data_IF_528626411243
#
_entry.id   IF_528626411243
#
_cell.length_a   1.000
_cell.length_b   1.000
_cell.length_c   1.000
_cell.angle_alpha   90.00
_cell.angle_beta   90.00
_cell.angle_gamma   90.00
#
_symmetry.space_group_name_H-M   'P 1'
#
loop_
_entity.id
_entity.type
_entity.pdbx_description
1 polymer ?
#
# COMPACT_ATOMS: atom_id res chain seq x y z
N UNK A 1 -26.92 47.11 3.41
CA UNK A 1 -26.11 46.55 4.49
C UNK A 1 -26.35 46.86 5.62
N UNK A 2 -26.79 45.96 6.60
CA UNK A 2 -26.84 46.34 8.04
C UNK A 2 -26.32 47.79 8.63
N UNK A 3 -24.70 47.75 8.47
CA UNK A 3 -24.00 48.78 8.98
C UNK A 3 -24.46 49.85 8.52
N UNK A 4 -24.76 50.15 6.70
CA UNK A 4 -25.03 51.04 6.52
C UNK A 4 -26.93 51.72 7.45
N UNK A 5 -26.99 51.33 7.23
CA UNK A 5 -28.45 51.56 7.67
C UNK A 5 -28.77 52.09 9.05
N UNK A 6 -27.96 51.44 9.77
CA UNK A 6 -27.62 51.54 11.65
C UNK A 6 -26.92 53.01 11.33
N UNK A 7 -25.88 53.68 10.37
CA UNK A 7 -25.39 54.54 10.42
C UNK A 7 -24.00 54.19 10.73
N UNK A 8 -23.50 53.19 10.95
CA UNK A 8 -22.49 52.03 11.53
C UNK A 8 -21.32 52.05 10.56
N UNK A 9 -21.41 52.66 8.77
CA UNK A 9 -20.71 52.69 8.16
C UNK A 9 -18.91 53.05 8.50
N UNK A 10 -18.15 52.18 8.63
CA UNK A 10 -16.79 52.57 8.79
C UNK A 10 -16.14 53.58 7.37
N UNK A 11 -15.98 54.39 7.45
CA UNK A 11 -14.80 55.07 6.34
C UNK A 11 -13.94 54.03 5.88
N UNK A 12 -14.00 54.20 4.68
CA UNK A 12 -12.63 53.43 3.87
C UNK A 12 -11.19 53.74 4.12
N UNK A 13 -10.68 54.73 4.56
CA UNK A 13 -9.91 55.27 5.33
C UNK A 13 -9.67 55.19 6.44
N UNK A 14 -10.35 54.30 7.32
CA UNK A 14 -10.37 53.35 8.89
C UNK A 14 -8.87 52.71 8.76
N UNK A 15 -7.95 53.26 9.58
CA UNK A 15 -6.88 52.13 9.96
C UNK A 15 -7.49 51.07 10.97
N UNK A 16 -6.65 50.10 11.03
CA UNK A 16 -6.96 48.71 11.48
C UNK A 16 -7.34 48.88 13.16
N UNK A 17 -6.69 49.98 13.54
CA UNK A 17 -6.28 50.46 15.08
C UNK A 17 -7.93 51.24 15.29
N UNK A 18 -7.83 51.82 14.48
CA UNK A 18 -9.24 53.00 14.46
C UNK A 18 -10.85 52.26 14.64
N UNK A 19 -10.96 51.11 13.60
CA UNK A 19 -11.86 49.74 13.17
C UNK A 19 -11.59 49.15 14.55
N UNK A 20 -10.54 48.44 14.81
CA UNK A 20 -10.54 47.87 16.40
C UNK A 20 -10.97 48.80 17.74
N UNK A 21 -10.49 49.94 17.63
CA UNK A 21 -11.03 50.99 18.71
C UNK A 21 -12.98 50.68 18.74
N UNK A 22 -13.03 51.14 17.61
CA UNK A 22 -14.88 51.37 17.43
C UNK A 22 -15.27 49.89 17.78
N UNK A 23 -15.04 48.65 17.88
CA UNK A 23 -15.70 47.76 17.92
C UNK A 23 -15.58 47.53 19.45
N UNK A 24 -13.97 47.49 19.94
CA UNK A 24 -13.92 46.93 21.07
C UNK A 24 -14.65 47.76 22.64
N UNK A 25 -14.96 49.27 22.45
CA UNK A 25 -15.47 50.25 22.77
C UNK A 25 -17.20 50.39 22.74
N UNK A 26 -17.94 49.94 21.96
CA UNK A 26 -19.29 49.75 21.58
C UNK A 26 -19.84 49.18 22.78
N UNK A 27 -20.64 49.30 23.28
CA UNK A 27 -21.46 48.52 24.23
C UNK A 27 -21.91 47.26 24.18
N UNK A 28 -22.21 47.14 22.78
CA UNK A 28 -22.63 45.77 22.72
C UNK A 28 -21.67 44.95 22.18
N UNK A 29 -20.63 45.02 22.53
CA UNK A 29 -19.02 44.08 22.38
C UNK A 29 -18.89 43.14 23.78
N UNK A 30 -19.31 42.31 23.42
CA UNK A 30 -18.65 41.20 24.69
C UNK A 30 -17.41 40.61 24.67
N UNK A 31 -16.27 40.54 25.24
CA UNK A 31 -14.78 40.09 24.60
C UNK A 31 -15.19 38.64 25.47
N UNK A 32 -15.72 38.34 26.22
CA UNK A 32 -15.88 36.76 26.81
C UNK A 32 -16.76 36.00 25.63
N UNK A 33 -18.06 36.54 25.09
CA UNK A 33 -18.24 36.09 24.33
C UNK A 33 -17.45 35.49 22.93
N UNK A 34 -17.05 36.86 22.59
CA UNK A 34 -16.22 36.91 21.41
C UNK A 34 -15.16 35.39 21.47
N UNK A 35 -14.56 35.76 23.07
CA UNK A 35 -13.49 34.56 22.82
C UNK A 35 -14.44 33.38 23.22
N UNK A 36 -15.71 32.84 23.66
CA UNK A 36 -16.05 31.55 23.93
C UNK A 36 -16.05 31.26 22.45
N UNK A 37 -16.38 31.91 21.15
CA UNK A 37 -17.08 31.79 20.21
C UNK A 37 -15.66 31.06 19.36
N UNK A 38 -14.62 32.27 19.55
CA UNK A 38 -13.79 31.78 19.21
C UNK A 38 -12.67 30.20 19.63
N UNK A 39 -12.72 30.23 20.73
CA UNK A 39 -12.77 28.46 21.27
C UNK A 39 -13.01 27.79 20.69
N UNK A 40 -14.65 27.98 20.22
CA UNK A 40 -15.31 26.61 19.72
C UNK A 40 -14.89 26.60 18.28
N UNK A 41 -14.76 27.51 17.70
CA UNK A 41 -13.98 27.71 16.08
C UNK A 41 -12.69 26.66 16.27
N UNK A 42 -11.88 27.13 17.44
CA UNK A 42 -10.65 26.35 17.18
C UNK A 42 -10.35 25.22 17.52
N UNK A 43 -11.27 24.60 18.58
CA UNK A 43 -11.80 23.37 19.15
C UNK A 43 -12.02 22.53 17.86
N UNK A 44 -12.97 22.89 17.22
CA UNK A 44 -14.37 22.27 16.13
C UNK A 44 -12.82 21.86 15.05
N UNK A 45 -11.61 23.03 14.67
CA UNK A 45 -11.07 23.17 14.04
C UNK A 45 -9.99 21.85 14.14
N UNK A 46 -9.56 22.21 15.21
CA UNK A 46 -8.48 20.60 15.63
C UNK A 46 -8.93 19.92 15.73
N UNK A 47 -10.39 19.42 16.03
CA UNK A 47 -10.85 17.70 15.90
C UNK A 47 -11.29 17.45 14.82
N UNK A 48 -11.67 18.42 13.85
CA UNK A 48 -11.73 17.84 12.34
C UNK A 48 -10.37 17.46 11.96
N UNK A 49 -9.06 18.44 11.87
CA UNK A 49 -8.04 17.83 11.29
C UNK A 49 -7.26 16.69 12.07
N UNK A 50 -7.44 16.48 13.67
CA UNK A 50 -7.01 15.18 13.97
C UNK A 50 -7.80 13.96 13.28
N UNK A 51 -9.29 13.80 13.53
CA UNK A 51 -10.15 12.83 12.56
C UNK A 51 -9.53 12.88 11.56
N UNK A 52 -9.36 13.81 10.63
CA UNK A 52 -8.43 13.43 9.12
C UNK A 52 -7.33 12.92 8.82
N UNK A 53 -6.68 13.13 9.97
CA UNK A 53 -5.54 12.99 10.10
C UNK A 53 -5.23 11.07 10.57
N UNK A 54 -6.04 10.78 11.95
CA UNK A 54 -6.15 9.34 12.29
C UNK A 54 -7.19 8.77 11.07
N UNK A 55 -8.19 9.24 10.58
CA UNK A 55 -9.09 8.26 9.11
C UNK A 55 -7.52 7.89 8.59
N UNK A 56 -6.37 8.79 7.66
CA UNK A 56 -5.22 8.64 6.90
C UNK A 56 -4.70 7.73 7.25
N UNK A 57 -4.25 7.40 8.30
CA UNK A 57 -3.34 6.31 9.52
C UNK A 57 -4.19 5.32 9.30
N UNK A 58 -5.17 5.51 9.50
CA UNK A 58 -5.91 4.27 9.40
C UNK A 58 -6.36 3.24 8.07
N UNK A 59 -6.31 4.36 7.22
CA UNK A 59 -6.40 3.28 5.81
C UNK A 59 -5.20 3.46 5.31
N UNK A 60 -3.71 3.61 5.43
CA UNK A 60 -2.62 3.55 5.18
C UNK A 60 -2.34 2.20 5.84
N UNK A 61 -2.56 2.42 6.80
CA UNK A 61 -2.27 0.38 7.91
C UNK A 61 -3.58 -0.37 7.41
N UNK A 62 -4.41 -0.30 6.91
CA UNK A 62 -5.61 -1.00 5.74
C UNK A 62 -4.70 -1.58 4.90
N UNK A 63 -4.29 -1.14 3.93
CA UNK A 63 -3.35 -1.06 2.60
C UNK A 63 -2.09 -1.78 2.94
N UNK A 64 -1.04 -1.21 3.58
CA UNK A 64 -0.28 -1.98 4.25
C UNK A 64 -0.45 -3.38 4.68
N UNK A 65 -1.55 -3.81 5.26
CA UNK A 65 -1.49 -5.09 5.42
C UNK A 65 -2.50 -5.94 4.65
N UNK A 66 -3.24 -4.91 3.68
CA UNK A 66 -3.85 -5.76 2.29
C UNK A 66 -2.58 -6.13 1.37
N UNK A 67 -1.55 -5.36 1.00
CA UNK A 67 -0.43 -5.39 0.38
C UNK A 67 0.31 -6.70 0.87
N UNK A 68 1.01 -6.70 2.38
CA UNK A 68 1.01 -7.64 3.22
C UNK A 68 0.54 -9.44 2.72
N UNK A 69 -0.78 -9.42 3.14
CA UNK A 69 -1.55 -10.57 2.88
C UNK A 69 -1.06 -11.39 1.19
N UNK A 70 -1.32 -9.96 0.29
CA UNK A 70 -1.05 -10.36 -1.40
C UNK A 70 -0.05 -10.65 -1.95
N UNK A 71 1.35 -10.38 -0.73
CA UNK A 71 3.31 -10.98 -1.22
C UNK A 71 2.90 -12.34 -0.53
N UNK A 72 2.27 -12.40 0.96
CA UNK A 72 2.22 -14.03 1.18
C UNK A 72 1.32 -15.17 0.51
N UNK A 73 0.38 -14.95 -0.26
CA UNK A 73 -0.38 -15.67 -0.69
C UNK A 73 0.34 -16.08 -1.93
N UNK A 74 1.13 -15.04 -2.57
CA UNK A 74 1.96 -14.98 -4.13
C UNK A 74 3.36 -15.56 -3.67
N UNK A 75 3.95 -16.03 -2.87
CA UNK A 75 4.60 -16.75 -2.15
C UNK A 75 3.99 -18.22 -1.49
N UNK A 76 2.93 -18.38 -1.29
CA UNK A 76 2.35 -19.69 -1.09
C UNK A 76 2.28 -20.42 -2.51
N UNK A 77 1.40 -19.48 -3.02
CA UNK A 77 1.21 -20.00 -4.46
C UNK A 77 2.64 -20.90 -5.50
N UNK A 78 3.84 -19.77 -5.26
CA UNK A 78 5.17 -20.28 -5.54
C UNK A 78 5.59 -21.10 -4.87
N UNK A 79 5.43 -21.63 -3.54
CA UNK A 79 5.89 -22.73 -3.33
C UNK A 79 5.22 -23.85 -3.35
N UNK A 80 3.84 -24.44 -4.04
CA UNK A 80 2.89 -25.24 -3.96
C UNK A 80 3.35 -25.21 -5.26
N UNK A 81 3.94 -24.17 -6.45
CA UNK A 81 4.29 -24.63 -7.64
C UNK A 81 5.48 -25.24 -7.65
N UNK A 82 6.34 -25.52 -6.74
CA UNK A 82 7.88 -25.73 -6.80
C UNK A 82 7.61 -27.24 -6.37
N UNK A 83 6.63 -27.40 -5.10
CA UNK A 83 6.02 -28.59 -4.92
C UNK A 83 6.04 -29.33 -5.50
N UNK A 84 4.72 -28.94 -6.43
CA UNK A 84 4.29 -29.46 -6.99
C UNK A 84 5.25 -30.60 -8.26
N UNK A 85 6.15 -29.38 -8.42
CA UNK A 85 7.06 -29.61 -9.79
C UNK A 85 7.98 -30.61 -9.46
N UNK A 86 8.22 -30.41 -7.81
CA UNK A 86 9.55 -31.34 -7.27
C UNK A 86 8.89 -32.71 -7.27
N UNK A 87 7.31 -33.13 -7.04
CA UNK A 87 6.08 -34.25 -7.10
C UNK A 87 6.34 -34.80 -8.70
N UNK A 88 5.85 -33.63 -9.53
CA UNK A 88 6.38 -34.19 -11.40
C UNK A 88 8.09 -34.83 -11.67
N UNK A 89 8.60 -34.38 -10.87
CA UNK A 89 9.69 -34.71 -11.41
C UNK A 89 10.31 -36.23 -10.92
N UNK A 90 9.88 -36.38 -9.47
CA UNK A 90 10.09 -37.53 -8.96
C UNK A 90 9.86 -38.86 -9.68
N UNK A 91 8.52 -39.12 -10.59
CA UNK A 91 8.80 -40.37 -11.43
C UNK A 91 9.87 -40.38 -12.59
N UNK A 92 10.89 -39.22 -12.75
CA UNK A 92 11.72 -39.02 -14.03
C UNK A 92 12.79 -39.08 -13.66
N UNK A 93 13.02 -38.37 -12.19
CA UNK A 93 14.41 -38.97 -11.84
C UNK A 93 14.48 -40.54 -11.11
N UNK A 94 13.59 -41.37 -10.62
CA UNK A 94 13.56 -42.65 -10.20
C UNK A 94 13.57 -43.55 -11.80
N UNK A 95 13.04 -43.72 -12.57
CA UNK A 95 12.95 -44.16 -13.86
C UNK A 95 14.48 -43.84 -14.64
N UNK A 96 14.95 -42.90 -14.16
CA UNK A 96 16.62 -42.53 -14.92
C UNK A 96 17.47 -43.54 -14.09
N UNK A 97 17.04 -43.95 -13.22
CA UNK A 97 17.87 -44.86 -12.44
C UNK A 97 17.67 -45.95 -12.12
N UNK A 98 16.59 -46.68 -12.53
CA UNK A 98 16.11 -47.83 -12.89
C UNK A 98 16.55 -48.54 -14.47
N UNK A 99 16.91 -47.72 -15.25
CA UNK A 99 17.10 -48.55 -16.59
C UNK A 99 18.84 -48.95 -16.92
N UNK A 100 19.82 -49.28 -16.20
CA UNK A 100 21.01 -49.80 -16.36
C UNK A 100 20.75 -50.38 -17.85
N UNK A 101 19.83 -51.32 -18.09
CA UNK A 101 19.83 -52.67 -18.91
C UNK A 101 19.77 -51.86 -20.46
N UNK A 102 19.51 -51.00 -20.67
CA UNK A 102 19.14 -50.32 -22.12
C UNK A 102 20.90 -49.81 -22.83
N UNK A 103 21.88 -49.00 -21.65
CA UNK A 103 23.39 -49.22 -22.03
C UNK A 103 24.09 -50.56 -22.37
N UNK A 104 23.80 -51.46 -21.23
CA UNK A 104 24.37 -52.95 -22.08
C UNK A 104 24.01 -53.53 -22.97
N UNK A 105 23.08 -53.66 -23.58
CA UNK A 105 21.92 -53.98 -24.97
C UNK A 105 23.01 -53.11 -25.84
N UNK A 106 23.42 -51.71 -25.91
CA UNK A 106 23.65 -51.34 -26.60
C UNK A 106 24.89 -51.30 -26.95
N UNK A 107 25.83 -51.31 -25.96
CA UNK A 107 27.15 -51.89 -25.99
C UNK A 107 27.31 -53.48 -26.23
N UNK A 108 26.47 -54.03 -26.23
CA UNK A 108 26.56 -55.52 -27.01
C UNK A 108 26.37 -55.63 -27.80
N UNK A 109 25.49 -54.58 -28.57
CA UNK A 109 24.94 -54.60 -30.07
C UNK A 109 26.23 -53.93 -30.96
N UNK A 110 26.85 -53.34 -30.18
CA UNK A 110 28.28 -52.23 -31.26
C UNK A 110 29.26 -53.23 -30.89
N UNK A 111 29.52 -53.98 -29.83
CA UNK A 111 30.57 -54.97 -30.11
C UNK A 111 30.14 -55.93 -30.93
N UNK A 112 29.09 -56.54 -31.38
CA UNK A 112 28.45 -57.85 -32.18
C UNK A 112 28.75 -57.66 -33.72
N UNK A 113 28.62 -56.11 -34.11
CA UNK A 113 28.51 -55.28 -35.33
C UNK A 113 30.05 -54.94 -35.61
N UNK A 114 30.70 -54.77 -34.47
CA UNK A 114 32.37 -54.19 -35.01
C UNK A 114 32.93 -55.56 -34.75
N UNK A 115 32.59 -56.84 -34.15
CA UNK A 115 33.01 -58.34 -35.13
C UNK A 115 32.71 -58.68 -36.67
N UNK A 116 31.68 -58.52 -36.60
CA UNK A 116 31.37 -59.32 -37.73
C UNK A 116 32.14 -57.79 -39.12
N UNK A 117 32.87 -57.04 -38.54
CA UNK A 117 33.07 -55.96 -39.10
C UNK A 117 34.97 -56.59 -39.78
N UNK A 118 35.53 -57.64 -38.96
CA UNK A 118 36.57 -58.14 -39.13
C UNK A 118 36.61 -59.33 -39.51
N UNK A 119 35.47 -59.95 -39.74
CA UNK A 119 35.45 -61.09 -40.50
C UNK A 119 35.27 -61.12 -41.99
N UNK A 120 35.51 -59.98 -42.70
CA UNK A 120 35.07 -60.20 -43.86
C UNK A 120 36.20 -59.18 -44.76
N UNK A 121 36.98 -59.11 -44.06
CA UNK A 121 38.62 -58.40 -45.15
C UNK A 121 39.65 -58.95 -44.62
#
# INVERSE_FOLDING_TARGET
MLATELGLAPSDNLKIIELKDLITNSDGYDEEFVKDVLNVIVEERTTTEKQKVMELEDKQKAVAVAQQQEREFELEKLRIQLEMQKLSQAPVVRQQLENPKLELIELFRDSTQKKMKWVYT
#
